data_IF_036252393414
#
_entry.id   IF_036252393414
#
_cell.length_a   1.000
_cell.length_b   1.000
_cell.length_c   1.000
_cell.angle_alpha   90.00
_cell.angle_beta   90.00
_cell.angle_gamma   90.00
#
_symmetry.space_group_name_H-M   'P 1'
#
loop_
_entity.id
_entity.type
_entity.pdbx_description
1 polymer ?
#
# COMPACT_ATOMS: atom_id res chain seq x y z
N UNK A 1 -32.11 -12.41 7.26
CA UNK A 1 -31.89 -12.17 6.02
C UNK A 1 -31.90 -11.35 5.14
N UNK A 2 -30.90 -10.49 5.28
CA UNK A 2 -30.46 -9.21 4.53
C UNK A 2 -30.71 -9.50 3.26
N UNK A 3 -31.38 -8.87 2.42
CA UNK A 3 -31.26 -9.04 1.04
C UNK A 3 -30.31 -8.51 0.24
N UNK A 4 -29.28 -9.29 -0.27
CA UNK A 4 -27.98 -8.94 -0.10
C UNK A 4 -27.51 -8.40 -2.27
N UNK A 5 -28.73 -8.92 -2.68
CA UNK A 5 -29.12 -8.51 -4.54
C UNK A 5 -29.68 -6.87 -4.29
N UNK A 6 -29.24 -5.97 -3.58
CA UNK A 6 -29.68 -4.63 -3.92
C UNK A 6 -28.61 -4.02 -5.23
N UNK A 7 -29.13 -3.99 -6.21
CA UNK A 7 -28.65 -3.78 -7.78
C UNK A 7 -27.19 -2.86 -7.72
N UNK A 8 -26.54 -3.60 -7.58
CA UNK A 8 -24.90 -2.16 -7.63
C UNK A 8 -24.80 -1.54 -8.79
N UNK A 9 -25.19 -0.71 -9.01
CA UNK A 9 -24.97 0.75 -10.28
C UNK A 9 -23.58 0.51 -10.60
N UNK A 10 -23.53 -0.58 -11.56
CA UNK A 10 -21.91 -0.45 -12.46
C UNK A 10 -21.87 0.53 -13.23
N UNK A 11 -22.66 1.85 -13.73
CA UNK A 11 -22.68 2.77 -14.13
C UNK A 11 -21.10 3.80 -13.75
N UNK A 12 -20.93 3.39 -12.46
CA UNK A 12 -19.37 4.11 -11.83
C UNK A 12 -18.56 3.43 -11.95
N UNK A 13 -18.78 1.49 -12.64
CA UNK A 13 -17.02 1.52 -13.21
C UNK A 13 -16.75 1.58 -14.76
N UNK A 14 -17.51 2.22 -15.47
CA UNK A 14 -17.84 2.38 -17.05
C UNK A 14 -16.05 2.78 -16.67
N UNK A 15 -15.92 3.97 -16.67
CA UNK A 15 -14.78 5.14 -16.84
C UNK A 15 -13.48 3.80 -16.67
N UNK A 16 -13.25 3.42 -15.48
CA UNK A 16 -12.48 2.21 -14.94
C UNK A 16 -11.92 1.15 -15.93
N UNK A 17 -13.14 0.71 -16.26
CA UNK A 17 -13.12 -1.04 -17.59
C UNK A 17 -12.48 0.01 -18.88
N UNK A 18 -12.83 1.17 -19.17
CA UNK A 18 -12.59 2.07 -20.88
C UNK A 18 -10.59 2.13 -20.44
N UNK A 19 -10.16 2.75 -19.01
CA UNK A 19 -8.94 3.20 -18.95
C UNK A 19 -8.20 1.66 -19.48
N UNK A 20 -8.90 0.90 -18.86
CA UNK A 20 -8.00 -0.47 -19.18
C UNK A 20 -8.50 -1.53 -20.39
N UNK A 21 -9.15 -1.00 -21.30
CA UNK A 21 -9.46 -1.69 -22.39
C UNK A 21 -8.17 -2.05 -23.06
N UNK A 22 -8.69 -3.01 -23.41
CA UNK A 22 -7.11 -4.21 -24.19
C UNK A 22 -6.23 -4.98 -23.28
N UNK A 23 -6.26 -4.70 -21.39
CA UNK A 23 -5.83 -5.17 -21.62
C UNK A 23 -5.76 -6.53 -20.56
N UNK A 24 -4.97 -7.47 -19.79
CA UNK A 24 -5.43 -8.91 -19.73
C UNK A 24 -4.89 -8.65 -17.88
N UNK A 25 -4.60 -9.79 -17.69
CA UNK A 25 -4.58 -10.28 -15.86
C UNK A 25 -3.32 -9.23 -15.49
N UNK A 26 -2.78 -9.02 -16.34
CA UNK A 26 -1.70 -7.69 -15.78
C UNK A 26 -2.43 -6.42 -15.17
N UNK A 27 -3.42 -6.15 -15.91
CA UNK A 27 -3.93 -5.04 -15.00
C UNK A 27 -5.18 -5.54 -13.72
N UNK A 28 -5.52 -6.60 -13.41
CA UNK A 28 -6.57 -7.11 -12.18
C UNK A 28 -6.62 -6.61 -11.33
N UNK A 29 -4.82 -6.50 -10.65
CA UNK A 29 -4.76 -5.73 -9.00
C UNK A 29 -5.28 -4.07 -9.27
N UNK A 30 -4.73 -3.49 -10.25
CA UNK A 30 -5.05 -2.28 -10.10
C UNK A 30 -6.51 -1.78 -10.70
N UNK A 31 -7.16 -2.63 -11.47
CA UNK A 31 -8.47 -2.51 -11.86
C UNK A 31 -9.26 -2.91 -10.39
N UNK A 32 -9.08 -3.72 -9.38
CA UNK A 32 -9.63 -4.58 -8.49
C UNK A 32 -9.31 -2.97 -7.10
N UNK A 33 -8.35 -2.26 -7.42
CA UNK A 33 -8.49 -1.26 -6.51
C UNK A 33 -9.12 -0.15 -7.02
N UNK A 34 -9.24 -0.04 -8.40
CA UNK A 34 -10.07 1.54 -8.22
C UNK A 34 -11.38 1.22 -8.11
N UNK A 35 -11.81 -0.37 -8.84
CA UNK A 35 -13.26 -0.78 -8.60
C UNK A 35 -13.70 -1.02 -6.82
N UNK A 36 -12.53 -1.09 -5.87
CA UNK A 36 -13.09 -0.93 -4.37
C UNK A 36 -13.02 0.89 -4.61
N UNK A 37 -11.86 1.47 -4.61
CA UNK A 37 -12.28 2.83 -4.10
C UNK A 37 -13.42 3.53 -4.83
N UNK A 38 -14.24 2.94 -5.37
CA UNK A 38 -15.64 3.02 -5.84
C UNK A 38 -16.88 2.57 -5.02
N UNK A 39 -16.70 1.43 -5.02
CA UNK A 39 -17.57 0.94 -4.34
C UNK A 39 -17.43 0.87 -2.92
N UNK A 40 -16.56 0.88 -2.20
CA UNK A 40 -15.75 0.39 -0.85
C UNK A 40 -15.18 -1.02 -0.61
N UNK A 41 -16.21 -2.00 -1.85
CA UNK A 41 -15.83 -3.19 -1.86
C UNK A 41 -16.20 -3.72 -2.85
N UNK A 42 -15.67 -4.91 -3.43
CA UNK A 42 -15.88 -5.79 -4.30
C UNK A 42 -16.98 -7.05 -4.34
N UNK A 43 -18.04 -6.25 -4.53
CA UNK A 43 -19.34 -6.88 -5.28
C UNK A 43 -19.15 -8.03 -6.51
N UNK A 44 -19.81 -9.45 -6.04
CA UNK A 44 -19.95 -9.95 -6.84
C UNK A 44 -20.06 -9.87 -8.49
N UNK A 45 -20.91 -8.76 -8.74
CA UNK A 45 -21.23 -8.44 -9.73
C UNK A 45 -20.49 -7.26 -10.57
N UNK A 46 -20.02 -6.55 -10.05
CA UNK A 46 -18.16 -5.85 -10.30
C UNK A 46 -16.82 -6.53 -10.37
N UNK A 47 -16.96 -8.01 -10.00
CA UNK A 47 -15.86 -9.03 -9.85
C UNK A 47 -15.87 -9.05 -11.26
N UNK A 48 -17.46 -9.80 -11.72
CA UNK A 48 -17.84 -10.58 -13.03
C UNK A 48 -17.56 -9.42 -14.17
N UNK A 49 -18.10 -8.53 -14.35
CA UNK A 49 -17.76 -7.17 -15.13
C UNK A 49 -16.14 -7.01 -15.29
N UNK A 50 -15.25 -7.08 -14.44
CA UNK A 50 -13.81 -7.01 -14.08
C UNK A 50 -13.21 -8.02 -14.86
N UNK A 51 -13.71 -9.44 -14.28
CA UNK A 51 -13.51 -10.05 -15.29
C UNK A 51 -13.92 -10.97 -16.98
N UNK A 52 -15.07 -10.59 -17.12
CA UNK A 52 -15.54 -10.21 -18.63
C UNK A 52 -14.08 -9.03 -19.29
N UNK A 53 -13.81 -8.08 -18.64
CA UNK A 53 -13.32 -7.24 -19.36
C UNK A 53 -11.44 -7.39 -19.57
N UNK A 54 -11.09 -8.33 -18.59
CA UNK A 54 -9.80 -8.41 -18.80
C UNK A 54 -9.22 -10.04 -19.16
N UNK A 55 -10.77 -10.69 -19.35
CA UNK A 55 -10.82 -12.29 -19.70
C UNK A 55 -9.75 -13.21 -18.47
N UNK A 56 -10.23 -12.83 -17.11
CA UNK A 56 -10.08 -13.50 -16.61
C UNK A 56 -10.93 -14.33 -15.74
N UNK A 57 -11.28 -15.68 -15.63
CA UNK A 57 -11.70 -16.38 -15.09
C UNK A 57 -12.61 -16.00 -13.67
N UNK A 58 -13.79 -15.79 -13.27
CA UNK A 58 -14.12 -15.89 -12.21
C UNK A 58 -13.54 -15.87 -10.60
N UNK A 59 -13.48 -17.60 -10.68
CA UNK A 59 -12.33 -18.05 -9.69
C UNK A 59 -11.09 -17.67 -9.42
N UNK A 60 -10.22 -17.13 -10.37
CA UNK A 60 -9.18 -16.43 -10.24
C UNK A 60 -8.97 -15.19 -9.51
N UNK A 61 -10.10 -14.62 -9.68
CA UNK A 61 -10.39 -13.09 -9.35
C UNK A 61 -10.72 -13.12 -7.84
N UNK A 62 -11.77 -14.48 -7.78
CA UNK A 62 -11.69 -14.65 -5.90
C UNK A 62 -10.73 -14.96 -5.33
N UNK A 63 -9.71 -15.94 -5.84
CA UNK A 63 -8.66 -16.47 -5.41
C UNK A 63 -7.57 -15.27 -5.38
N UNK A 64 -7.79 -13.93 -5.74
CA UNK A 64 -7.32 -13.07 -5.65
C UNK A 64 -7.63 -11.91 -4.69
N UNK A 65 -9.27 -12.00 -4.73
CA UNK A 65 -9.84 -11.10 -3.16
C UNK A 65 -9.45 -11.35 -1.82
N UNK A 66 -9.74 -12.49 -2.29
CA UNK A 66 -9.48 -13.99 -0.66
C UNK A 66 -8.01 -13.98 -0.20
N UNK A 67 -6.89 -13.90 -1.39
CA UNK A 67 -5.42 -13.92 -0.93
C UNK A 67 -4.87 -12.24 -0.48
N UNK A 68 -5.53 -11.57 -0.74
CA UNK A 68 -5.05 -10.31 -0.39
C UNK A 68 -5.69 -9.35 0.75
N UNK A 69 -4.85 -9.31 1.98
CA UNK A 69 -6.14 -8.90 3.15
C UNK A 69 -6.66 -7.06 2.90
N UNK A 70 -6.50 -6.45 1.87
CA UNK A 70 -6.91 -5.30 1.55
C UNK A 70 -7.82 -5.32 0.67
N UNK A 71 -8.54 -6.06 -0.02
CA UNK A 71 -9.56 -6.41 -0.96
C UNK A 71 -10.57 -7.45 0.30
N UNK A 72 -11.79 -6.43 -0.15
CA UNK A 72 -12.98 -6.79 0.83
C UNK A 72 -14.18 -6.96 -0.14
N UNK A 73 -14.19 -8.73 0.25
CA UNK A 73 -15.58 -9.52 -0.39
C UNK A 73 -17.22 -9.02 0.12
N UNK A 74 -17.34 -8.16 1.28
CA UNK A 74 -18.49 -8.00 1.68
C UNK A 74 -18.32 -6.56 2.21
N UNK A 75 -19.36 -5.94 2.28
CA UNK A 75 -19.71 -4.71 2.23
C UNK A 75 -18.64 -4.05 3.69
N UNK A 76 -18.35 -3.57 3.10
CA UNK A 76 -17.13 -2.68 3.96
C UNK A 76 -17.00 -0.46 4.03
N UNK A 77 -16.78 0.34 4.93
CA UNK A 77 -16.39 1.66 4.83
C UNK A 77 -15.64 2.02 3.79
N UNK A 78 -15.00 2.87 2.53
CA UNK A 78 -14.25 3.46 2.65
C UNK A 78 -13.51 4.21 3.25
N UNK A 79 -13.96 4.44 4.31
CA UNK A 79 -12.68 4.95 5.32
C UNK A 79 -12.43 3.57 6.15
N UNK A 80 -11.27 3.23 6.13
CA UNK A 80 -11.04 2.35 6.72
C UNK A 80 -10.07 2.39 8.08
N UNK A 81 -10.40 2.50 9.71
CA UNK A 81 -9.09 2.77 10.48
C UNK A 81 -8.21 0.98 10.44
N UNK A 82 -7.14 1.38 9.87
CA UNK A 82 -6.35 0.25 10.33
C UNK A 82 -4.87 0.21 11.42
N UNK A 83 -5.13 -0.50 12.60
CA UNK A 83 -4.25 -0.08 13.68
C UNK A 83 -2.92 -1.38 14.17
N UNK A 84 -1.66 -0.93 13.80
CA UNK A 84 -0.92 -1.91 13.74
C UNK A 84 -0.60 -2.84 14.85
N UNK A 85 -0.81 -3.91 15.48
CA UNK A 85 -0.47 -4.82 16.32
C UNK A 85 0.64 -5.65 16.33
N UNK A 86 1.58 -5.58 15.57
CA UNK A 86 2.77 -5.99 15.11
C UNK A 86 3.92 -5.45 16.84
N UNK A 87 4.72 -6.34 17.05
CA UNK A 87 5.76 -6.67 18.06
C UNK A 87 6.29 -5.09 18.21
N UNK A 88 6.76 -4.01 17.78
CA UNK A 88 7.00 -2.93 18.08
C UNK A 88 5.99 -1.82 18.66
N UNK A 89 4.68 -2.20 17.57
CA UNK A 89 3.53 -1.60 18.12
C UNK A 89 2.70 -2.11 19.41
N UNK A 90 2.60 -3.42 20.05
CA UNK A 90 2.05 -3.90 20.57
C UNK A 90 3.18 -3.62 22.11
N UNK A 91 4.38 -3.43 21.86
CA UNK A 91 5.66 -3.05 22.73
C UNK A 91 4.94 -1.66 23.48
N UNK A 92 4.80 -0.66 22.82
CA UNK A 92 4.83 0.70 22.96
C UNK A 92 3.11 0.90 23.06
N UNK A 93 2.50 -0.09 23.54
CA UNK A 93 0.66 -0.08 23.90
C UNK A 93 -0.21 0.27 22.42
N UNK A 94 -0.11 -0.47 21.98
CA UNK A 94 -1.02 -0.54 20.74
C UNK A 94 -2.62 -0.93 20.78
N UNK A 95 -2.60 -1.71 22.01
CA UNK A 95 -3.69 -2.30 22.18
C UNK A 95 -4.46 -1.23 23.31
N UNK A 96 -3.88 -0.73 23.52
CA UNK A 96 -4.43 0.71 24.24
C UNK A 96 -5.29 1.48 23.66
N UNK A 97 -4.39 1.91 22.52
CA UNK A 97 -4.93 2.52 20.98
C UNK A 97 -5.87 1.87 20.46
N UNK A 98 -6.14 0.59 20.41
CA UNK A 98 -7.09 0.15 19.82
C UNK A 98 -8.23 0.15 20.81
N UNK A 99 -8.30 -0.49 22.01
CA UNK A 99 -9.24 0.04 22.72
C UNK A 99 -9.94 1.38 22.81
N UNK A 100 -8.96 2.12 22.72
CA UNK A 100 -9.44 3.79 22.95
C UNK A 100 -10.57 3.70 21.52
N UNK A 101 -10.02 3.37 20.79
CA UNK A 101 -10.82 3.63 19.14
C UNK A 101 -12.37 2.80 19.25
N UNK A 102 -12.20 1.61 19.71
CA UNK A 102 -13.01 0.84 19.78
C UNK A 102 -13.91 1.17 20.92
N UNK A 103 -13.82 1.56 22.00
CA UNK A 103 -14.64 2.33 23.06
C UNK A 103 -15.26 3.81 22.52
N UNK A 104 -14.82 4.20 21.23
CA UNK A 104 -15.35 5.93 21.20
C UNK A 104 -16.19 5.34 20.09
N UNK A 105 -16.15 4.41 19.49
CA UNK A 105 -16.69 4.32 18.00
C UNK A 105 -17.86 3.18 18.29
N UNK A 106 -17.69 2.46 19.05
CA UNK A 106 -18.67 1.46 19.63
C UNK A 106 -18.27 0.08 18.31
N UNK A 107 -17.59 -0.24 17.97
CA UNK A 107 -16.87 -0.92 17.02
C UNK A 107 -15.94 -2.07 17.37
N UNK A 108 -15.90 -3.23 17.16
CA UNK A 108 -14.81 -3.99 16.81
C UNK A 108 -13.77 -4.31 16.21
N UNK A 109 -12.79 -5.23 15.71
CA UNK A 109 -12.15 -5.96 14.83
C UNK A 109 -13.43 -6.42 13.47
N UNK A 110 -12.82 -5.96 12.51
CA UNK A 110 -13.73 -6.07 11.12
C UNK A 110 -15.04 -5.36 11.75
N UNK A 111 -15.46 -4.49 12.55
CA UNK A 111 -16.69 -4.34 12.23
C UNK A 111 -16.89 -3.07 11.85
N UNK A 112 -18.13 -2.83 10.90
CA UNK A 112 -18.16 -1.66 10.06
C UNK A 112 -19.80 -0.84 10.52
N UNK A 113 -19.44 0.45 11.09
CA UNK A 113 -20.61 1.22 11.39
C UNK A 113 -22.00 1.31 10.56
N UNK A 114 -22.88 1.03 11.16
CA UNK A 114 -24.23 1.19 10.81
C UNK A 114 -24.65 1.95 9.77
N UNK A 115 -23.84 3.36 9.92
CA UNK A 115 -24.29 3.97 8.79
C UNK A 115 -23.16 4.39 7.70
N UNK A 116 -22.39 2.86 7.78
CA UNK A 116 -21.58 2.82 6.65
C UNK A 116 -20.11 3.68 6.54
N UNK A 117 -20.17 4.77 7.54
CA UNK A 117 -19.22 5.67 7.95
C UNK A 117 -17.82 5.15 8.07
N UNK A 118 -17.20 4.26 8.90
CA UNK A 118 -15.99 3.49 9.27
C UNK A 118 -15.70 2.26 9.82
N UNK A 119 -15.00 1.70 9.05
CA UNK A 119 -14.74 0.01 9.36
C UNK A 119 -13.28 0.20 10.10
N UNK A 120 -13.13 -0.96 11.58
CA UNK A 120 -11.88 -0.46 11.96
C UNK A 120 -11.30 -1.91 12.07
N UNK A 121 -10.23 -1.76 11.80
CA UNK A 121 -9.23 -3.46 11.65
C UNK A 121 -7.93 -3.42 12.41
N UNK A 122 -7.52 -4.13 12.97
CA UNK A 122 -6.47 -4.91 13.33
C UNK A 122 -5.36 -5.14 12.26
N UNK A 123 -4.30 -4.89 11.98
CA UNK A 123 -3.78 -5.31 11.02
C UNK A 123 -1.87 -5.38 11.16
N UNK A 124 -0.82 -6.41 10.26
CA UNK A 124 0.25 -6.51 10.43
C UNK A 124 0.76 -5.35 10.81
N UNK A 125 2.16 -5.35 10.13
CA UNK A 125 3.38 -4.39 10.02
C UNK A 125 3.29 -3.17 9.41
N UNK A 126 2.55 -2.15 9.78
CA UNK A 126 2.46 -1.22 8.37
C UNK A 126 4.24 0.01 8.12
N UNK A 127 5.30 -0.96 8.36
CA UNK A 127 6.27 -0.60 8.00
C UNK A 127 6.51 0.58 8.52
N UNK A 128 6.36 1.21 9.66
CA UNK A 128 6.69 2.32 10.64
C UNK A 128 6.72 2.28 12.02
N UNK A 129 7.62 1.25 12.30
CA UNK A 129 8.22 0.73 13.34
C UNK A 129 8.70 2.07 14.51
N UNK A 130 9.89 2.61 13.76
CA UNK A 130 10.12 4.01 14.38
C UNK A 130 9.25 5.00 14.74
N UNK A 131 8.00 4.48 14.40
CA UNK A 131 6.88 5.85 14.65
C UNK A 131 5.52 5.06 15.47
N UNK A 132 5.90 4.07 16.54
CA UNK A 132 4.94 2.99 16.89
C UNK A 132 4.59 3.92 18.48
N UNK A 133 3.05 3.65 18.65
CA UNK A 133 2.14 2.93 17.92
C UNK A 133 1.47 3.83 16.50
N UNK A 134 1.52 2.79 15.72
CA UNK A 134 0.93 3.34 14.05
C UNK A 134 -0.54 2.50 14.15
N UNK A 135 -1.04 3.83 13.33
CA UNK A 135 -2.51 3.43 12.88
C UNK A 135 -2.43 4.31 11.54
N UNK A 136 -3.12 3.63 10.13
CA UNK A 136 -4.16 4.28 9.14
C UNK A 136 -5.27 5.19 9.47
N UNK A 137 -5.41 6.10 9.08
CA UNK A 137 -6.90 6.55 9.04
C UNK A 137 -7.30 7.22 7.54
N UNK A 138 -7.92 5.60 7.05
CA UNK A 138 -7.62 5.66 5.53
C UNK A 138 -6.80 5.34 5.18
N UNK A 139 -5.98 6.24 4.25
CA UNK A 139 -4.64 5.96 3.38
C UNK A 139 -3.50 7.01 4.45
N UNK A 140 -4.30 8.05 5.19
CA UNK A 140 -3.07 8.87 5.99
C UNK A 140 -2.56 7.99 7.16
N UNK A 141 -1.19 8.24 7.01
CA UNK A 141 -0.23 7.39 8.12
C UNK A 141 -0.55 8.47 9.25
N UNK A 142 -0.77 7.79 10.77
CA UNK A 142 -0.41 8.57 11.73
C UNK A 142 0.57 7.62 13.10
N UNK A 143 1.26 8.15 13.73
CA UNK A 143 2.44 7.38 14.95
C UNK A 143 2.62 8.19 15.85
N UNK A 144 3.20 7.62 16.90
CA UNK A 144 3.22 8.33 18.90
C UNK A 144 1.82 7.94 18.79
N UNK A 145 0.76 7.14 18.45
CA UNK A 145 -0.38 6.99 19.06
C UNK A 145 -0.40 7.08 20.52
N UNK A 146 -1.34 7.65 21.18
CA UNK A 146 -1.75 7.29 22.87
C UNK A 146 -3.50 7.44 23.23
N UNK A 147 -4.28 6.41 23.62
CA UNK A 147 -5.20 6.66 23.93
C UNK A 147 -5.89 7.99 23.91
N UNK A 148 -4.82 9.18 24.32
CA UNK A 148 -5.43 10.72 24.89
C UNK A 148 -5.22 11.31 23.33
N UNK A 149 -4.30 10.62 22.31
CA UNK A 149 -4.89 11.46 21.06
C UNK A 149 -5.48 10.97 20.12
N UNK A 150 -6.70 9.94 20.15
CA UNK A 150 -7.64 9.32 19.38
C UNK A 150 -8.28 10.33 18.79
N UNK A 151 -9.14 11.19 19.67
CA UNK A 151 -9.64 12.39 19.52
C UNK A 151 -9.41 12.76 17.69
N UNK A 152 -8.04 13.36 17.85
CA UNK A 152 -7.78 14.04 17.45
C UNK A 152 -7.12 13.15 16.11
N UNK A 153 -7.01 11.53 16.07
CA UNK A 153 -6.47 11.07 15.54
C UNK A 153 -7.97 10.91 14.38
N UNK A 154 -8.98 10.64 15.13
CA UNK A 154 -10.08 10.35 14.30
C UNK A 154 -10.92 11.21 13.60
N UNK A 155 -10.40 12.71 14.46
CA UNK A 155 -10.88 13.80 13.52
C UNK A 155 -9.69 14.52 12.14
N UNK A 156 -8.72 13.71 12.69
CA UNK A 156 -7.72 13.84 11.18
C UNK A 156 -6.75 14.61 11.03
N UNK A 157 -7.32 15.88 12.92
CA UNK A 157 -6.13 16.97 13.27
C UNK A 157 -4.84 16.89 13.42
N UNK A 158 -4.58 15.27 13.89
CA UNK A 158 -3.58 15.19 14.59
C UNK A 158 -1.85 14.96 13.17
N UNK A 159 -1.17 15.52 13.72
CA UNK A 159 -0.24 15.71 12.53
C UNK A 159 0.39 14.20 11.77
N UNK A 160 0.75 14.61 10.87
CA UNK A 160 1.14 13.20 10.20
C UNK A 160 2.28 12.80 10.44
N UNK A 161 2.89 11.75 10.63
CA UNK A 161 4.27 11.85 11.61
C UNK A 161 5.01 11.82 10.64
N UNK A 162 5.83 12.64 10.62
CA UNK A 162 6.97 12.75 10.12
C UNK A 162 8.41 11.82 10.40
N UNK A 163 8.98 10.89 9.21
CA UNK A 163 10.05 10.16 9.23
C UNK A 163 11.04 10.62 9.86
N UNK A 164 11.47 10.13 10.90
CA UNK A 164 12.89 10.50 11.66
C UNK A 164 14.03 9.53 11.59
N UNK A 165 15.02 9.67 10.21
CA UNK A 165 15.60 8.34 10.46
C UNK A 165 16.44 8.71 11.52
N UNK A 166 16.81 7.30 12.20
CA UNK A 166 17.26 7.09 13.53
C UNK A 166 19.07 7.34 13.30
N UNK A 167 20.14 8.09 14.04
CA UNK A 167 21.25 7.87 13.52
C UNK A 167 21.46 9.48 12.33
N UNK A 168 23.16 9.34 11.78
CA UNK A 168 23.69 10.39 10.93
C UNK A 168 22.87 9.61 9.53
N UNK A 169 22.13 10.66 8.99
CA UNK A 169 21.82 10.24 7.51
C UNK A 169 23.11 9.15 6.96
N UNK A 170 23.11 8.34 6.44
CA UNK A 170 24.05 7.78 5.46
C UNK A 170 23.42 7.93 4.28
N UNK A 171 23.52 9.10 3.67
CA UNK A 171 23.26 9.45 1.78
C UNK A 171 23.41 8.32 1.23
N UNK A 172 22.91 7.07 0.97
CA UNK A 172 22.82 6.27 0.16
C UNK A 172 22.70 6.87 -1.45
N UNK A 173 21.60 7.61 -1.09
CA UNK A 173 21.00 8.86 -2.11
C UNK A 173 21.95 9.39 -2.19
N UNK A 174 22.88 10.06 -2.64
CA UNK A 174 23.60 11.38 -2.50
C UNK A 174 22.85 12.63 -2.90
N UNK A 175 21.52 12.32 -3.39
CA UNK A 175 21.42 13.40 -4.14
C UNK A 175 19.28 13.67 -3.43
N UNK A 176 18.70 13.06 -2.18
CA UNK A 176 17.56 13.37 -1.58
C UNK A 176 17.67 14.62 -0.82
N UNK A 177 16.89 15.76 -1.09
CA UNK A 177 16.91 16.99 -1.01
C UNK A 177 17.61 17.99 -1.22
N UNK A 178 17.95 17.61 -2.34
CA UNK A 178 19.25 18.62 -3.20
C UNK A 178 18.79 18.71 -4.62
N UNK A 179 18.09 17.70 -5.08
CA UNK A 179 17.64 18.17 -6.86
C UNK A 179 15.85 17.77 -6.42
N UNK A 180 15.63 18.73 -7.51
CA UNK A 180 14.37 18.92 -8.07
C UNK A 180 13.55 17.43 -8.57
N UNK A 181 12.75 16.57 -7.62
CA UNK A 181 12.63 15.51 -8.37
C UNK A 181 11.41 15.57 -9.80
N UNK A 182 11.11 16.51 -10.04
CA UNK A 182 10.37 17.02 -11.12
C UNK A 182 10.83 17.11 -12.02
N UNK A 183 12.37 17.58 -12.28
CA UNK A 183 12.91 17.81 -12.91
C UNK A 183 13.94 17.01 -13.71
N UNK A 184 14.09 16.85 -14.98
CA UNK A 184 15.32 16.46 -15.69
C UNK A 184 16.45 17.22 -15.74
N UNK A 185 16.60 18.00 -15.78
CA UNK A 185 17.14 18.94 -16.36
C UNK A 185 17.98 19.09 -14.72
N UNK A 186 17.68 19.21 -13.84
CA UNK A 186 18.13 19.39 -12.50
C UNK A 186 18.89 17.80 -11.71
N UNK A 187 17.85 17.31 -12.44
CA UNK A 187 18.20 15.47 -12.06
C UNK A 187 19.72 15.31 -13.17
N UNK A 188 20.13 15.83 -14.17
CA UNK A 188 21.17 15.41 -14.82
C UNK A 188 22.42 16.77 -14.52
N UNK A 189 22.32 17.87 -14.06
CA UNK A 189 23.21 19.09 -13.58
C UNK A 189 23.90 18.25 -12.38
N UNK A 190 22.96 17.34 -11.32
CA UNK A 190 23.53 16.76 -10.63
C UNK A 190 24.28 15.41 -10.85
N UNK A 191 24.36 14.58 -12.16
CA UNK A 191 24.83 14.05 -12.30
C UNK A 191 24.28 13.02 -12.30
N UNK A 192 22.82 13.03 -13.07
CA UNK A 192 22.14 11.78 -12.89
C UNK A 192 21.72 11.06 -14.63
N UNK A 193 21.78 9.90 -14.72
CA UNK A 193 22.44 9.22 -16.01
C UNK A 193 23.60 8.59 -15.98
N UNK A 194 24.88 9.34 -15.64
CA UNK A 194 25.87 9.13 -15.99
C UNK A 194 25.93 7.31 -15.84
N UNK A 195 26.06 6.79 -14.74
CA UNK A 195 25.70 5.40 -14.79
C UNK A 195 25.14 4.77 -15.88
N UNK A 196 24.15 4.83 -16.13
CA UNK A 196 23.59 4.53 -17.20
C UNK A 196 24.15 4.65 -18.65
N UNK A 197 24.60 5.98 -18.85
CA UNK A 197 25.25 5.88 -20.25
C UNK A 197 26.39 4.92 -20.38
N UNK A 198 27.12 4.82 -18.93
CA UNK A 198 28.30 3.73 -18.84
C UNK A 198 27.70 2.75 -18.63
N UNK A 199 26.49 2.03 -18.77
CA UNK A 199 26.48 0.56 -18.83
C UNK A 199 25.22 0.34 -19.96
N UNK A 200 24.98 1.00 -20.94
CA UNK A 200 24.47 1.60 -22.08
C UNK A 200 26.39 0.84 -22.60
N UNK A 201 26.98 2.08 -22.91
CA UNK A 201 28.08 2.08 -23.12
C UNK A 201 28.85 0.22 -23.47
N UNK A 202 29.09 0.15 -22.27
CA UNK A 202 29.94 -1.15 -22.09
C UNK A 202 28.80 -2.41 -22.19
N UNK A 203 27.83 -2.34 -22.67
CA UNK A 203 27.22 -3.57 -23.05
C UNK A 203 26.48 -4.57 -21.98
N UNK A 204 25.75 -5.75 -22.13
CA UNK A 204 25.10 -6.20 -21.16
C UNK A 204 25.91 -7.36 -20.66
N UNK A 205 27.02 -7.99 -20.99
CA UNK A 205 28.01 -9.20 -20.31
C UNK A 205 29.12 -8.18 -19.43
N UNK A 206 29.37 -7.29 -20.17
CA UNK A 206 29.94 -6.61 -19.21
C UNK A 206 29.85 -5.97 -17.71
N UNK A 207 28.56 -5.30 -18.07
CA UNK A 207 27.88 -4.99 -16.94
C UNK A 207 27.56 -5.71 -15.91
N UNK A 208 27.04 -7.15 -16.35
CA UNK A 208 26.68 -8.29 -15.20
C UNK A 208 28.28 -8.94 -15.07
N UNK A 209 29.51 -8.60 -15.85
CA UNK A 209 30.73 -9.15 -15.21
C UNK A 209 30.94 -8.48 -13.88
N UNK A 210 30.50 -6.64 -14.13
CA UNK A 210 31.56 -5.62 -13.42
C UNK A 210 30.61 -6.04 -12.24
N UNK A 211 29.11 -6.19 -12.27
CA UNK A 211 28.22 -6.46 -11.27
C UNK A 211 28.72 -7.69 -10.26
N UNK A 212 29.24 -8.74 -10.86
CA UNK A 212 29.60 -10.15 -9.95
C UNK A 212 30.30 -9.38 -9.37
N UNK A 213 32.33 -9.20 -10.13
CA UNK A 213 33.07 -8.24 -9.99
C UNK A 213 33.01 -7.63 -8.39
N UNK A 214 32.00 -6.34 -8.55
CA UNK A 214 31.79 -5.83 -7.48
C UNK A 214 31.95 -6.81 -5.81
N UNK A 215 30.92 -7.42 -5.99
CA UNK A 215 30.66 -8.49 -4.84
C UNK A 215 29.05 -7.85 -4.14
N UNK A 216 28.67 -7.00 -4.97
CA UNK A 216 27.37 -6.53 -4.37
C UNK A 216 26.39 -7.55 -4.36
N UNK A 217 25.79 -7.73 -2.67
CA UNK A 217 24.66 -8.59 -2.41
C UNK A 217 22.96 -7.98 -2.60
N UNK A 218 22.13 -8.68 -2.40
CA UNK A 218 20.84 -8.53 -2.65
C UNK A 218 20.54 -7.94 -0.98
N UNK A 219 19.61 -6.43 -0.97
CA UNK A 219 19.30 -5.86 0.51
C UNK A 219 18.40 -6.69 0.87
N UNK A 220 17.83 -7.08 0.05
CA UNK A 220 16.60 -7.96 0.90
C UNK A 220 16.01 -9.17 1.80
N UNK A 221 17.73 -8.74 2.56
CA UNK A 221 17.12 -9.99 3.72
C UNK A 221 18.65 -11.57 2.79
N UNK A 222 18.42 -12.02 2.14
CA UNK A 222 18.91 -13.16 1.16
C UNK A 222 20.02 -13.27 0.90
N UNK A 223 20.81 -12.59 0.97
CA UNK A 223 22.05 -11.72 -0.01
C UNK A 223 22.90 -12.45 -0.95
N UNK A 224 21.73 -12.87 -1.67
CA UNK A 224 22.11 -13.38 -3.08
C UNK A 224 22.95 -12.37 -3.87
N UNK A 225 24.24 -12.85 -4.58
CA UNK A 225 24.90 -12.08 -5.08
C UNK A 225 24.15 -11.57 -6.80
N UNK A 226 24.27 -10.27 -6.76
CA UNK A 226 23.65 -9.74 -7.91
C UNK A 226 23.99 -10.03 -9.32
N UNK A 227 25.33 -10.14 -9.46
CA UNK A 227 26.00 -9.92 -10.59
C UNK A 227 25.35 -12.08 -11.37
N UNK A 228 25.57 -13.03 -10.35
CA UNK A 228 25.19 -14.12 -10.48
C UNK A 228 23.58 -14.44 -10.50
N UNK A 229 22.64 -13.81 -9.94
CA UNK A 229 21.31 -13.89 -10.40
C UNK A 229 21.37 -13.36 -11.71
N UNK A 230 21.75 -12.09 -12.54
CA UNK A 230 21.47 -11.99 -13.36
C UNK A 230 22.32 -12.78 -14.53
N UNK A 231 23.13 -13.48 -14.80
CA UNK A 231 23.22 -14.41 -15.12
C UNK A 231 22.56 -15.83 -15.47
#
# INVERSE_FOLDING_TARGET
MIDTMASIDLSHLEPVLKKYHGRRREALLPMLHEAQAIYGWLPGNVQEAIGKALRVPLADIHGVVEFYSMFYSEPTARRVIRVCEDPACSLANAQGVMAAIEAKLGLHHGETAADGSVTVEHVPCLGMCELAPVALNGERPFGHLTPDTIDSFLDGTQPEAAAQPYGDPLWTLARVGKVDPGSLDDYQTHGGYQALAKAVAMGPDALIALADKSGILGRGGAMFPLGRKWF
#
